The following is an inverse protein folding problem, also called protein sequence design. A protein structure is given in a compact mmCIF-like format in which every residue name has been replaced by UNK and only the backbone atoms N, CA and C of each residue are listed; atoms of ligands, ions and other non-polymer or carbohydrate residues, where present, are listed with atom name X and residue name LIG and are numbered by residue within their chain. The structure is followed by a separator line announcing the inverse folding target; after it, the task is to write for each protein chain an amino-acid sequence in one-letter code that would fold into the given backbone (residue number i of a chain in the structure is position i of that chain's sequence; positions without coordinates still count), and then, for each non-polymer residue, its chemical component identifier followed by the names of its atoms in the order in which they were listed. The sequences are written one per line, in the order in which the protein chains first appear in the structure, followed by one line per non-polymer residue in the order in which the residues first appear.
data_IF_620579584922
#
_entry.id   IF_620579584922
#
_cell.length_a   1.000
_cell.length_b   1.000
_cell.length_c   1.000
_cell.angle_alpha   90.00
_cell.angle_beta   90.00
_cell.angle_gamma   90.00
#
_symmetry.space_group_name_H-M   'P 1'
#
loop_
_entity.id
_entity.type
_entity.pdbx_description
1 polymer ?
#
# COMPACT_ATOMS: atom_id res chain seq x y z
N UNK A 1 34.53 -9.34 -34.51
CA UNK A 1 33.84 -8.66 -32.99
C UNK A 1 34.26 -9.85 -31.77
N UNK A 2 34.60 -9.17 -30.97
CA UNK A 2 35.78 -9.93 -29.95
C UNK A 2 34.58 -10.87 -29.13
N UNK A 3 34.82 -12.06 -28.37
CA UNK A 3 33.90 -12.75 -27.36
C UNK A 3 34.25 -12.04 -26.33
N UNK A 4 35.26 -11.19 -26.04
CA UNK A 4 34.65 -9.99 -24.60
C UNK A 4 33.74 -8.80 -25.04
N UNK A 5 33.19 -8.59 -25.96
CA UNK A 5 32.14 -7.73 -26.15
C UNK A 5 31.09 -8.36 -26.20
N UNK A 6 30.74 -9.93 -26.01
CA UNK A 6 29.27 -10.69 -26.57
C UNK A 6 29.33 -10.49 -25.36
N UNK A 7 29.93 -11.07 -24.41
CA UNK A 7 29.54 -11.28 -22.42
C UNK A 7 29.54 -9.81 -22.28
N UNK A 8 29.93 -8.65 -22.47
CA UNK A 8 29.04 -7.33 -21.85
C UNK A 8 28.20 -6.68 -22.07
N UNK A 9 27.48 -7.36 -22.94
CA UNK A 9 26.32 -7.19 -23.56
C UNK A 9 25.34 -8.14 -23.01
N UNK A 10 25.68 -9.24 -22.93
CA UNK A 10 24.87 -10.46 -22.02
C UNK A 10 24.64 -9.99 -20.95
N UNK A 11 25.56 -9.81 -20.35
CA UNK A 11 25.57 -9.56 -18.61
C UNK A 11 24.81 -7.87 -18.46
N UNK A 12 24.88 -7.26 -19.32
CA UNK A 12 24.35 -5.81 -19.75
C UNK A 12 22.49 -6.29 -19.25
N UNK A 13 22.27 -7.24 -20.72
CA UNK A 13 20.99 -7.57 -20.95
C UNK A 13 20.44 -7.94 -19.94
N UNK A 14 21.08 -8.82 -19.10
CA UNK A 14 20.72 -10.17 -18.01
C UNK A 14 20.14 -8.42 -16.82
N UNK A 15 21.14 -7.88 -16.39
CA UNK A 15 21.16 -7.00 -15.72
C UNK A 15 19.97 -5.81 -15.55
N UNK A 16 19.47 -5.10 -16.60
CA UNK A 16 18.32 -4.53 -17.47
C UNK A 16 16.97 -5.60 -16.75
N UNK A 17 17.30 -7.02 -17.26
CA UNK A 17 16.02 -7.99 -16.77
C UNK A 17 15.67 -8.17 -15.44
N UNK A 18 16.44 -8.01 -14.64
CA UNK A 18 16.34 -8.09 -12.98
C UNK A 18 15.84 -7.21 -12.74
N UNK A 19 16.44 -5.65 -12.81
CA UNK A 19 15.79 -4.70 -12.63
C UNK A 19 14.64 -4.52 -12.88
N UNK A 20 13.69 -4.45 -14.01
CA UNK A 20 11.98 -4.48 -14.36
C UNK A 20 11.61 -5.80 -14.02
N UNK A 21 12.18 -7.04 -13.64
CA UNK A 21 11.10 -7.95 -12.85
C UNK A 21 10.86 -7.31 -11.09
N UNK A 22 11.92 -6.89 -10.31
CA UNK A 22 12.52 -6.49 -8.80
C UNK A 22 11.04 -5.24 -9.17
N UNK A 23 10.79 -4.46 -9.66
CA UNK A 23 9.31 -3.30 -9.66
C UNK A 23 8.52 -3.90 -10.20
N UNK A 24 8.40 -5.23 -11.01
CA UNK A 24 6.95 -5.72 -10.72
C UNK A 24 6.50 -6.49 -9.75
N UNK A 25 7.27 -7.17 -8.69
CA UNK A 25 6.70 -8.08 -7.89
C UNK A 25 6.45 -6.80 -7.17
N UNK A 26 6.11 -5.51 -7.03
CA UNK A 26 5.32 -4.91 -5.95
C UNK A 26 4.16 -4.10 -6.47
N UNK A 27 3.76 -4.94 -7.52
CA UNK A 27 2.11 -4.93 -8.08
C UNK A 27 1.27 -5.62 -8.20
N UNK A 28 2.23 -6.82 -8.10
CA UNK A 28 1.51 -8.08 -8.22
C UNK A 28 0.60 -8.55 -7.42
N UNK A 29 0.03 -8.54 -6.14
CA UNK A 29 -0.54 -8.51 -4.94
C UNK A 29 -2.14 -7.99 -4.81
N UNK A 30 -3.08 -9.01 -5.68
CA UNK A 30 -4.54 -8.67 -5.75
C UNK A 30 -5.38 -8.68 -4.71
N UNK A 31 -6.08 -7.26 -4.52
CA UNK A 31 -6.59 -7.16 -3.23
C UNK A 31 -6.36 -7.09 -2.15
N UNK A 32 -5.28 -6.01 -1.58
CA UNK A 32 -4.86 -5.88 -0.34
C UNK A 32 -4.04 -4.53 -0.56
N UNK A 33 -4.92 -3.75 -0.46
CA UNK A 33 -4.45 -1.67 -0.38
C UNK A 33 -3.40 -2.13 1.14
N UNK A 34 -2.24 -3.18 1.19
CA UNK A 34 -1.46 -2.85 2.53
C UNK A 34 -1.08 -1.18 2.89
N UNK A 35 -1.15 -0.82 4.12
CA UNK A 35 -0.81 0.55 4.71
C UNK A 35 0.45 0.14 4.59
N UNK A 36 1.21 0.81 4.03
CA UNK A 36 2.90 0.78 4.17
C UNK A 36 3.58 -0.88 4.24
N UNK A 37 4.67 -1.06 4.84
CA UNK A 37 5.19 -2.36 4.97
C UNK A 37 4.68 -3.06 6.00
N UNK A 38 3.45 -2.61 6.46
CA UNK A 38 2.37 -3.18 7.49
C UNK A 38 1.36 -4.00 6.99
N UNK A 39 1.02 -5.66 7.20
CA UNK A 39 0.10 -6.08 6.65
C UNK A 39 -1.33 -6.16 6.97
N UNK A 40 -1.96 -4.50 6.31
CA UNK A 40 -3.67 -4.22 6.95
C UNK A 40 -4.21 -4.45 5.76
N UNK A 41 -5.17 -5.16 6.23
CA UNK A 41 -6.49 -4.86 5.20
C UNK A 41 -7.52 -4.27 5.27
N UNK A 42 -7.98 -3.75 4.29
CA UNK A 42 -9.48 -2.94 4.36
C UNK A 42 -10.57 -3.83 5.01
N UNK A 43 -11.19 -3.27 6.24
CA UNK A 43 -12.04 -3.59 6.38
C UNK A 43 -13.44 -2.91 6.00
N UNK A 44 -14.81 -3.86 5.57
CA UNK A 44 -16.01 -3.26 5.33
C UNK A 44 -16.06 -1.83 5.95
N UNK A 45 -16.90 -0.60 5.26
CA UNK A 45 -17.33 0.24 5.83
C UNK A 45 -16.46 1.66 5.72
N UNK A 46 -16.96 2.79 5.65
CA UNK A 46 -16.57 3.67 5.87
C UNK A 46 -16.77 4.70 7.25
N UNK A 47 -15.82 5.33 7.90
CA UNK A 47 -15.80 6.26 8.91
C UNK A 47 -15.87 7.90 8.57
N UNK A 48 -15.76 8.39 9.87
CA UNK A 48 -15.78 9.41 10.37
C UNK A 48 -14.79 9.85 11.66
N UNK A 49 -14.09 11.06 11.18
CA UNK A 49 -13.05 11.06 12.36
C UNK A 49 -13.79 13.00 12.75
N UNK A 50 -14.25 12.94 13.40
CA UNK A 50 -14.41 14.67 13.98
C UNK A 50 -13.41 15.34 14.49
N UNK A 51 -13.71 16.67 14.54
CA UNK A 51 -12.35 17.47 14.85
C UNK A 51 -11.83 17.32 16.21
N UNK A 52 -12.75 16.66 17.00
CA UNK A 52 -12.34 16.29 18.53
C UNK A 52 -11.22 14.78 18.58
N UNK A 53 -10.98 14.14 17.03
CA UNK A 53 -10.03 13.25 16.95
C UNK A 53 -10.85 12.16 17.30
N UNK A 54 -12.42 12.08 17.42
CA UNK A 54 -13.01 10.58 17.73
C UNK A 54 -13.89 10.35 16.62
N UNK A 55 -14.26 9.07 16.41
CA UNK A 55 -14.82 8.54 14.97
C UNK A 55 -16.32 9.38 15.44
N UNK A 56 -16.99 9.55 14.71
CA UNK A 56 -18.44 10.40 14.49
C UNK A 56 -19.31 8.90 14.94
N UNK A 57 -20.50 9.27 16.04
CA UNK A 57 -21.40 8.19 16.38
C UNK A 57 -22.15 7.79 14.62
N UNK A 58 -22.27 6.42 14.83
CA UNK A 58 -22.81 5.55 13.70
C UNK A 58 -21.89 5.63 12.82
N UNK A 59 -20.36 5.90 12.25
CA UNK A 59 -19.22 5.77 11.25
C UNK A 59 -18.25 5.18 11.81
N UNK A 60 -18.61 4.43 13.09
CA UNK A 60 -17.90 3.40 13.56
C UNK A 60 -17.50 2.78 12.95
N UNK A 61 -15.87 1.79 13.12
CA UNK A 61 -15.82 0.69 12.28
C UNK A 61 -16.03 -0.31 12.75
N UNK A 62 -16.08 -1.42 11.78
CA UNK A 62 -16.07 -2.94 12.96
C UNK A 62 -15.43 -3.47 13.94
N UNK A 63 -15.24 -4.16 14.79
CA UNK A 63 -14.32 -4.76 15.58
C UNK A 63 -13.01 -5.09 15.26
N UNK A 64 -11.84 -4.77 15.90
CA UNK A 64 -10.65 -5.06 15.30
C UNK A 64 -10.20 -4.35 13.62
N UNK A 65 -11.21 -3.04 13.53
CA UNK A 65 -10.57 -2.35 12.67
C UNK A 65 -10.55 -0.74 12.53
N UNK A 66 -9.55 0.16 12.55
CA UNK A 66 -9.78 1.40 13.02
C UNK A 66 -9.85 2.39 11.57
N UNK A 67 -10.18 3.16 11.94
CA UNK A 67 -10.68 4.46 10.96
C UNK A 67 -9.02 5.33 10.62
N UNK A 68 -9.14 5.35 9.57
CA UNK A 68 -8.17 6.33 8.83
C UNK A 68 -8.65 7.19 7.96
N UNK A 69 -7.89 8.02 8.28
CA UNK A 69 -8.53 8.81 6.95
C UNK A 69 -7.91 9.35 5.91
N UNK A 70 -8.85 9.29 4.95
CA UNK A 70 -8.41 9.52 3.19
C UNK A 70 -7.77 10.54 2.90
N UNK A 71 -7.44 11.64 3.77
CA UNK A 71 -6.11 12.05 3.61
C UNK A 71 -5.64 12.48 4.44
N UNK A 72 -5.15 11.22 5.12
CA UNK A 72 -3.50 11.04 6.18
C UNK A 72 -2.73 11.50 5.11
N UNK A 73 -2.23 10.63 4.06
CA UNK A 73 -1.05 10.93 3.53
C UNK A 73 -0.80 12.47 3.19
N UNK A 74 -1.72 13.29 2.86
CA UNK A 74 -1.65 14.53 3.29
C UNK A 74 -1.87 15.83 4.27
N UNK A 75 -1.37 14.64 5.58
CA UNK A 75 -1.45 15.40 6.80
C UNK A 75 -2.85 16.03 7.22
N UNK A 76 -4.13 15.02 7.01
CA UNK A 76 -5.45 15.42 7.44
C UNK A 76 -5.52 14.62 7.97
N UNK A 77 -5.89 14.55 9.17
CA UNK A 77 -6.10 13.52 10.72
C UNK A 77 -7.98 13.41 10.88
N UNK A 78 -8.68 14.30 10.30
CA UNK A 78 -10.26 14.59 10.15
C UNK A 78 -10.54 14.29 9.01
N UNK A 79 -12.23 14.36 9.25
CA UNK A 79 -13.36 14.01 8.37
C UNK A 79 -13.42 12.53 7.58
N UNK A 80 -13.96 12.27 6.49
CA UNK A 80 -14.43 11.15 6.09
C UNK A 80 -12.67 10.29 6.14
N UNK A 81 -13.24 8.96 6.21
CA UNK A 81 -11.80 7.61 6.17
C UNK A 81 -12.40 6.22 5.78
N UNK A 82 -11.88 5.51 5.95
CA UNK A 82 -11.23 3.83 5.60
C UNK A 82 -11.36 3.22 6.66
N UNK A 83 -12.16 2.06 6.79
CA UNK A 83 -11.56 1.37 8.09
C UNK A 83 -10.58 0.08 7.98
N UNK A 84 -9.76 0.01 8.67
CA UNK A 84 -8.29 -0.69 8.33
C UNK A 84 -8.31 -1.49 9.51
N UNK A 85 -7.86 -3.08 9.72
CA UNK A 85 -7.39 -3.89 10.04
C UNK A 85 -6.07 -4.95 9.94
N UNK A 86 -5.50 -5.42 10.88
CA UNK A 86 -4.81 -6.22 10.66
C UNK A 86 -5.29 -7.40 9.20
N UNK A 87 -4.24 -7.68 8.66
CA UNK A 87 -4.42 -8.54 7.84
C UNK A 87 -4.39 -9.36 8.50
N UNK A 88 -5.42 -10.66 8.22
CA UNK A 88 -4.75 -12.33 9.29
C UNK A 88 -4.06 -13.24 7.79
#
# INVERSE_FOLDING_TARGET
MTPAKLLSFALLAASFLAMIGLCSSTSSGGRNYGYGNDNFRQCPGTCYINPDGRTAAGYQCPPKCHCISDGYNSGVYTGYGTCWGPGQ
#
